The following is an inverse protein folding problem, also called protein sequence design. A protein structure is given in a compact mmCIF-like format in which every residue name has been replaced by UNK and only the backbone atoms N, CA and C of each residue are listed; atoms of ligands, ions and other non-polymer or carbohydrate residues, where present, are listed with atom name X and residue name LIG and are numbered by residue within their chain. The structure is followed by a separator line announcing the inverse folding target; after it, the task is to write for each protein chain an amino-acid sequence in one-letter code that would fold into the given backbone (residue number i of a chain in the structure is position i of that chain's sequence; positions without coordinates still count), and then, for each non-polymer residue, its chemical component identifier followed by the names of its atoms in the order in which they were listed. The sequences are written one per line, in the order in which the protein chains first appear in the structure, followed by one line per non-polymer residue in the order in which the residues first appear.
data_IF_379467440377
#
_entry.id   IF_379467440377
#
_cell.length_a   1.000
_cell.length_b   1.000
_cell.length_c   1.000
_cell.angle_alpha   90.00
_cell.angle_beta   90.00
_cell.angle_gamma   90.00
#
_symmetry.space_group_name_H-M   'P 1'
#
loop_
_entity.id
_entity.type
_entity.pdbx_description
1 polymer ?
#
# COMPACT_ATOMS: atom_id res chain seq x y z
N UNK A 1 -60.98 58.77 -4.59
CA UNK A 1 -59.69 59.15 -3.97
C UNK A 1 -59.11 57.25 -4.15
N UNK A 2 -58.91 56.99 -4.67
CA UNK A 2 -58.46 55.75 -4.57
C UNK A 2 -56.77 55.43 -4.19
N UNK A 3 -56.64 54.61 -3.15
CA UNK A 3 -55.75 54.08 -2.64
C UNK A 3 -54.56 52.98 -3.50
N UNK A 4 -53.67 53.54 -3.76
CA UNK A 4 -52.83 51.91 -4.66
C UNK A 4 -52.61 51.35 -3.50
N UNK A 5 -53.06 50.17 -4.28
CA UNK A 5 -52.37 49.09 -3.55
C UNK A 5 -51.23 48.70 -3.46
N UNK A 6 -50.36 48.14 -2.78
CA UNK A 6 -49.07 47.60 -1.90
C UNK A 6 -48.60 46.60 -2.55
N UNK A 7 -48.50 46.15 -3.62
CA UNK A 7 -47.95 45.10 -3.98
C UNK A 7 -46.50 44.36 -3.48
N UNK A 8 -46.73 43.60 -2.73
CA UNK A 8 -45.53 42.51 -2.08
C UNK A 8 -44.37 42.48 -3.19
N UNK A 9 -43.08 42.99 -3.35
CA UNK A 9 -41.76 42.77 -3.60
C UNK A 9 -41.31 41.52 -3.33
N UNK A 10 -40.98 40.56 -3.90
CA UNK A 10 -40.44 39.48 -4.26
C UNK A 10 -38.92 39.62 -3.82
N UNK A 11 -38.88 40.25 -2.80
CA UNK A 11 -36.99 40.05 -2.32
C UNK A 11 -36.48 39.56 -1.53
N UNK A 12 -36.55 38.29 -1.49
CA UNK A 12 -36.10 36.99 -0.49
C UNK A 12 -35.62 35.58 -1.13
N UNK A 13 -35.38 35.44 -2.77
CA UNK A 13 -34.88 34.35 -2.79
C UNK A 13 -33.95 33.90 -2.88
N UNK A 14 -32.39 34.57 -3.32
CA UNK A 14 -31.48 34.58 -3.27
C UNK A 14 -30.75 34.31 -1.95
N UNK A 15 -31.17 35.15 -1.01
CA UNK A 15 -30.95 35.05 0.78
C UNK A 15 -31.18 33.82 1.32
N UNK A 16 -31.93 33.39 0.69
CA UNK A 16 -32.48 31.95 1.06
C UNK A 16 -31.68 30.41 0.76
N UNK A 17 -31.13 30.75 -0.58
CA UNK A 17 -30.40 29.29 -1.40
C UNK A 17 -29.57 29.62 -0.64
N UNK A 18 -28.51 30.71 -0.70
CA UNK A 18 -27.26 30.73 0.25
C UNK A 18 -27.05 30.31 1.00
N UNK A 19 -28.07 30.48 2.36
CA UNK A 19 -28.42 30.22 3.57
C UNK A 19 -28.50 28.79 3.66
N UNK A 20 -29.07 28.27 2.95
CA UNK A 20 -29.58 26.50 2.55
C UNK A 20 -28.31 25.50 2.07
N UNK A 21 -27.39 26.29 1.37
CA UNK A 21 -26.07 26.16 0.75
C UNK A 21 -24.84 25.83 2.27
N UNK A 22 -24.75 27.10 2.89
CA UNK A 22 -24.16 27.00 3.73
C UNK A 22 -24.17 25.58 5.20
N UNK A 23 -25.65 25.66 5.44
CA UNK A 23 -26.42 24.76 6.44
C UNK A 23 -26.15 23.42 5.91
N UNK A 24 -26.50 23.14 4.54
CA UNK A 24 -25.61 21.97 4.19
C UNK A 24 -24.22 21.12 3.99
N UNK A 25 -23.47 22.35 4.11
CA UNK A 25 -22.05 22.13 3.83
C UNK A 25 -21.79 21.82 5.17
N UNK A 26 -22.21 22.89 6.36
CA UNK A 26 -21.79 22.37 7.77
C UNK A 26 -22.41 21.19 8.44
N UNK A 27 -23.20 20.65 7.57
CA UNK A 27 -23.74 19.58 7.97
C UNK A 27 -23.06 18.08 7.96
N UNK A 28 -22.63 18.19 6.19
CA UNK A 28 -21.58 17.89 5.28
C UNK A 28 -20.28 17.48 6.63
N UNK A 29 -19.71 18.90 6.55
CA UNK A 29 -18.65 19.27 7.54
C UNK A 29 -18.84 18.13 9.03
N UNK A 30 -19.78 18.47 9.67
CA UNK A 30 -20.06 17.68 10.70
C UNK A 30 -20.36 16.10 10.65
N UNK A 31 -21.24 16.06 9.59
CA UNK A 31 -20.78 14.17 9.36
C UNK A 31 -19.17 13.54 8.60
N UNK A 32 -18.60 14.64 8.40
CA UNK A 32 -17.24 14.28 8.24
C UNK A 32 -16.36 13.94 8.94
N UNK A 33 -16.32 15.11 10.43
CA UNK A 33 -15.73 15.37 11.59
C UNK A 33 -15.85 14.07 12.00
N UNK A 34 -17.33 13.38 12.19
CA UNK A 34 -17.63 12.69 13.29
C UNK A 34 -16.97 11.36 12.26
N UNK A 35 -17.11 11.27 11.37
CA UNK A 35 -16.50 9.88 10.66
C UNK A 35 -14.92 9.77 10.53
N UNK A 36 -14.47 11.07 10.28
CA UNK A 36 -12.92 11.19 10.91
C UNK A 36 -12.55 10.57 12.28
N UNK A 37 -13.33 11.24 13.41
CA UNK A 37 -13.24 10.93 14.87
C UNK A 37 -13.49 9.68 15.11
N UNK A 38 -14.37 8.83 14.16
CA UNK A 38 -14.46 7.12 14.45
C UNK A 38 -13.55 7.21 14.18
N UNK A 39 -12.99 6.82 12.72
CA UNK A 39 -11.57 6.73 11.57
C UNK A 39 -10.25 6.85 12.64
N UNK A 40 -10.24 7.96 13.03
CA UNK A 40 -8.93 8.56 14.02
C UNK A 40 -8.93 7.51 15.81
N UNK A 41 -9.89 6.93 16.29
CA UNK A 41 -9.89 6.06 17.26
C UNK A 41 -9.86 4.54 16.91
N UNK A 42 -10.72 3.81 15.99
CA UNK A 42 -10.35 2.47 15.55
C UNK A 42 -8.75 2.52 14.60
N UNK A 43 -8.81 3.53 14.18
CA UNK A 43 -7.16 3.50 13.20
C UNK A 43 -6.01 3.28 14.43
N UNK A 44 -6.38 4.20 15.86
CA UNK A 44 -5.40 4.55 16.84
C UNK A 44 -5.44 3.05 17.27
N UNK A 45 -6.34 1.74 17.68
CA UNK A 45 -6.04 0.46 18.06
C UNK A 45 -5.98 -0.17 17.19
N UNK A 46 -6.18 -0.02 15.59
CA UNK A 46 -6.01 -1.08 14.94
C UNK A 46 -4.30 -0.89 14.00
N UNK A 47 -4.03 0.55 14.69
CA UNK A 47 -2.09 0.88 14.49
C UNK A 47 -1.63 0.33 15.49
N UNK A 48 -2.07 0.50 17.24
CA UNK A 48 -1.32 -0.24 18.29
C UNK A 48 -1.13 -2.02 18.12
N UNK A 49 -2.49 -2.81 17.45
CA UNK A 49 -1.98 -3.77 17.28
C UNK A 49 -1.74 -4.48 16.28
N UNK A 50 -1.88 -3.20 14.70
CA UNK A 50 -0.63 -3.62 13.65
C UNK A 50 0.77 -3.46 14.30
N UNK A 51 1.23 -2.20 14.90
CA UNK A 51 2.73 -2.18 15.59
C UNK A 51 3.10 -3.43 16.13
N UNK A 52 2.23 -3.68 17.31
CA UNK A 52 2.78 -5.08 17.94
C UNK A 52 3.08 -5.96 17.20
N UNK A 53 2.47 -6.45 16.16
CA UNK A 53 2.75 -7.42 15.05
C UNK A 53 3.84 -7.10 14.36
N UNK A 54 3.76 -5.78 13.53
CA UNK A 54 5.36 -5.09 13.34
C UNK A 54 6.36 -5.39 13.98
N UNK A 55 6.56 -5.19 14.96
CA UNK A 55 7.65 -5.34 16.43
C UNK A 55 8.37 -6.93 15.96
N UNK A 56 6.78 -7.77 16.52
CA UNK A 56 7.12 -9.22 16.44
C UNK A 56 7.69 -9.50 15.48
N UNK A 57 7.09 -9.38 14.51
CA UNK A 57 7.52 -9.71 13.08
C UNK A 57 8.89 -9.18 12.64
N UNK A 58 9.56 -8.34 12.72
CA UNK A 58 10.53 -7.69 12.91
C UNK A 58 11.86 -7.97 13.88
N UNK A 59 11.34 -8.30 14.76
CA UNK A 59 12.43 -9.30 15.54
C UNK A 59 12.61 -10.81 15.43
N UNK A 60 11.01 -11.59 15.06
CA UNK A 60 11.60 -12.86 14.67
C UNK A 60 11.96 -12.75 13.08
N UNK A 61 12.36 -11.84 12.38
CA UNK A 61 12.88 -11.47 11.08
C UNK A 61 14.65 -11.52 11.24
N UNK A 62 14.79 -10.70 12.46
CA UNK A 62 16.10 -10.59 13.12
C UNK A 62 16.74 -12.02 13.79
N UNK A 63 16.20 -12.57 14.86
CA UNK A 63 16.43 -13.83 15.32
C UNK A 63 16.17 -14.81 14.03
N UNK A 64 15.80 -15.09 13.30
CA UNK A 64 15.34 -15.83 12.17
C UNK A 64 16.56 -15.79 11.17
N UNK A 65 17.44 -14.26 10.71
CA UNK A 65 18.48 -14.23 10.09
C UNK A 65 19.48 -14.08 10.71
N UNK A 66 19.84 -14.14 12.09
CA UNK A 66 20.94 -14.43 12.75
C UNK A 66 21.22 -16.07 13.46
N UNK A 67 20.24 -16.66 13.17
CA UNK A 67 19.77 -18.30 13.23
C UNK A 67 20.40 -18.85 11.74
N UNK A 68 19.51 -18.01 11.06
CA UNK A 68 20.22 -19.06 9.56
C UNK A 68 21.84 -18.42 9.20
N UNK A 69 22.04 -17.38 9.56
CA UNK A 69 24.20 -17.36 9.67
C UNK A 69 24.80 -18.11 10.55
N UNK A 70 24.08 -18.71 11.89
CA UNK A 70 24.90 -19.15 12.65
C UNK A 70 24.79 -20.59 12.51
N UNK A 71 23.56 -21.08 11.86
CA UNK A 71 23.38 -22.58 11.31
C UNK A 71 24.17 -22.69 10.01
N UNK A 72 24.31 -21.85 8.98
CA UNK A 72 25.20 -22.00 8.21
C UNK A 72 26.80 -22.05 8.09
N UNK A 73 27.23 -21.13 9.40
CA UNK A 73 28.66 -21.36 10.20
C UNK A 73 28.76 -22.86 10.76
N UNK A 74 27.53 -23.14 11.95
CA UNK A 74 27.98 -24.40 11.80
C UNK A 74 28.44 -25.74 10.88
N UNK A 75 27.08 -25.45 10.17
CA UNK A 75 26.85 -26.34 8.94
C UNK A 75 28.41 -26.63 7.99
N UNK A 76 29.03 -25.35 7.90
CA UNK A 76 30.10 -25.20 7.24
C UNK A 76 31.89 -26.03 7.79
N UNK A 77 31.56 -25.56 9.31
CA UNK A 77 32.63 -26.11 10.34
C UNK A 77 32.08 -27.58 10.57
N UNK A 78 31.03 -28.54 10.35
CA UNK A 78 30.55 -29.66 11.02
C UNK A 78 31.52 -30.23 9.58
N UNK A 79 30.82 -29.91 8.24
CA UNK A 79 31.27 -30.22 6.94
C UNK A 79 33.09 -30.38 6.93
N UNK A 80 33.60 -29.42 7.50
CA UNK A 80 35.25 -29.12 7.33
C UNK A 80 35.42 -30.37 8.23
N UNK A 81 35.31 -30.54 9.49
CA UNK A 81 35.69 -31.53 10.24
C UNK A 81 35.00 -32.82 9.93
N UNK A 82 34.37 -33.31 9.29
CA UNK A 82 33.85 -34.12 8.65
C UNK A 82 34.95 -35.03 7.72
N UNK A 83 35.54 -33.67 6.89
CA UNK A 83 36.17 -34.21 5.51
C UNK A 83 37.89 -34.12 6.20
N UNK A 84 38.33 -33.53 7.05
CA UNK A 84 39.56 -33.92 7.79
C UNK A 84 40.42 -32.67 7.47
N UNK A 85 40.31 -32.39 6.27
CA UNK A 85 41.11 -31.65 5.26
C UNK A 85 41.91 -30.45 6.29
N UNK A 86 42.95 -30.10 6.41
CA UNK A 86 43.72 -28.61 7.20
C UNK A 86 42.42 -27.48 6.81
N UNK A 87 41.68 -27.44 5.59
CA UNK A 87 41.47 -26.17 4.34
C UNK A 87 40.14 -26.72 4.12
N UNK A 88 39.33 -27.66 4.99
CA UNK A 88 37.94 -27.92 4.56
C UNK A 88 36.81 -26.72 4.89
N UNK A 89 37.17 -26.07 5.45
CA UNK A 89 36.12 -25.19 5.90
C UNK A 89 35.80 -24.08 4.80
N UNK A 90 37.02 -23.73 4.11
CA UNK A 90 36.58 -22.88 2.97
C UNK A 90 36.45 -23.79 1.87
N UNK A 91 36.47 -24.63 1.58
CA UNK A 91 35.25 -25.67 0.26
C UNK A 91 34.27 -25.78 1.09
N UNK A 92 33.59 -26.02 2.07
CA UNK A 92 32.52 -26.10 2.92
C UNK A 92 31.90 -24.85 2.34
N UNK A 93 32.38 -23.82 3.08
CA UNK A 93 31.52 -22.66 2.82
C UNK A 93 31.39 -22.12 1.33
N UNK A 94 32.15 -22.15 0.35
CA UNK A 94 31.99 -22.30 -0.84
C UNK A 94 30.77 -22.90 -1.80
N UNK A 95 31.04 -24.17 -1.17
CA UNK A 95 29.86 -25.10 -1.52
C UNK A 95 28.18 -24.37 -0.99
N UNK A 96 28.52 -23.88 0.09
CA UNK A 96 27.05 -23.33 1.17
C UNK A 96 27.49 -22.06 0.03
N UNK A 97 28.16 -21.30 -0.04
CA UNK A 97 28.04 -20.09 -0.37
C UNK A 97 26.91 -20.08 -2.16
N UNK A 98 27.27 -21.29 -3.30
CA UNK A 98 27.05 -21.38 -4.28
C UNK A 98 25.96 -22.10 -4.16
N UNK A 99 24.91 -22.87 -2.79
CA UNK A 99 23.69 -23.35 -2.84
C UNK A 99 22.68 -22.02 -2.36
N UNK A 100 23.25 -21.00 -1.90
CA UNK A 100 22.86 -19.84 -1.52
C UNK A 100 22.23 -19.11 -2.96
N UNK A 101 23.47 -19.26 -3.67
CA UNK A 101 23.35 -18.21 -5.17
C UNK A 101 22.60 -18.98 -6.11
N UNK A 102 22.63 -20.43 -6.55
CA UNK A 102 21.61 -21.20 -6.56
C UNK A 102 20.26 -21.47 -6.25
N UNK A 103 19.75 -21.00 -4.94
CA UNK A 103 18.29 -20.61 -4.55
C UNK A 103 18.23 -19.32 -5.08
N UNK A 104 18.45 -18.00 -4.54
CA UNK A 104 18.47 -16.76 -5.21
C UNK A 104 17.75 -16.48 -6.41
N UNK A 105 18.87 -17.53 -7.38
CA UNK A 105 18.61 -17.14 -8.52
C UNK A 105 17.28 -18.10 -8.92
N UNK A 106 17.16 -19.49 -8.24
CA UNK A 106 16.01 -20.37 -8.57
C UNK A 106 14.51 -19.59 -8.30
N UNK A 107 15.06 -18.86 -6.83
CA UNK A 107 13.08 -17.92 -6.33
C UNK A 107 13.26 -16.61 -7.46
N UNK A 108 14.25 -15.69 -7.81
CA UNK A 108 14.22 -14.38 -8.68
C UNK A 108 13.83 -15.48 -9.76
N UNK A 109 13.83 -16.56 -10.54
CA UNK A 109 13.37 -16.75 -11.94
C UNK A 109 11.37 -17.20 -11.53
N UNK A 110 11.23 -17.90 -10.41
CA UNK A 110 9.71 -18.04 -9.97
C UNK A 110 8.88 -17.07 -9.65
N UNK A 111 9.84 -16.18 -8.88
CA UNK A 111 9.09 -14.98 -8.71
C UNK A 111 8.72 -13.95 -10.25
N UNK A 112 9.71 -14.20 -10.99
CA UNK A 112 9.24 -13.78 -12.39
C UNK A 112 8.12 -14.18 -13.59
N UNK A 113 8.25 -15.60 -13.06
CA UNK A 113 7.32 -15.98 -13.95
C UNK A 113 6.20 -15.73 -12.79
N UNK A 114 6.50 -15.64 -11.71
CA UNK A 114 4.65 -15.01 -11.10
C UNK A 114 4.36 -14.01 -10.86
N UNK A 115 5.18 -12.91 -10.85
CA UNK A 115 4.75 -11.71 -11.63
C UNK A 115 4.24 -11.19 -13.09
N UNK A 116 5.05 -11.92 -13.38
CA UNK A 116 4.25 -12.08 -15.15
C UNK A 116 2.96 -12.69 -15.27
N UNK A 117 2.23 -12.94 -14.06
CA UNK A 117 0.75 -13.45 -13.72
C UNK A 117 0.07 -12.09 -12.85
N UNK A 118 0.03 -10.95 -13.73
CA UNK A 118 -0.36 -9.60 -12.99
C UNK A 118 -1.50 -10.32 -11.61
N UNK A 119 -1.31 -9.61 -10.55
CA UNK A 119 -1.65 -9.64 -9.29
C UNK A 119 -3.43 -9.41 -9.01
N UNK A 120 -3.68 -8.19 -10.13
CA UNK A 120 -4.99 -7.92 -10.02
C UNK A 120 -5.38 -7.51 -11.85
N UNK A 121 -4.97 -9.09 -12.56
CA UNK A 121 -5.28 -8.85 -13.87
C UNK A 121 -6.52 -7.59 -14.19
N UNK A 122 -7.79 -7.52 -13.76
CA UNK A 122 -8.79 -7.16 -13.91
C UNK A 122 -8.29 -5.79 -13.32
N UNK A 123 -7.89 -4.97 -11.98
CA UNK A 123 -7.54 -3.49 -11.58
C UNK A 123 -6.47 -3.53 -12.89
N UNK A 124 -5.59 -4.07 -13.49
CA UNK A 124 -4.91 -3.68 -13.94
C UNK A 124 -5.50 -3.23 -15.81
N UNK A 125 -6.63 -4.54 -16.34
CA UNK A 125 -7.08 -3.79 -17.12
C UNK A 125 -8.16 -2.51 -17.59
N UNK A 126 -8.46 -2.60 -16.15
CA UNK A 126 -9.23 -1.22 -15.70
C UNK A 126 -8.70 0.19 -15.89
N UNK A 127 -7.41 -0.01 -15.14
CA UNK A 127 -6.37 0.83 -15.24
C UNK A 127 -5.64 1.21 -16.70
N UNK A 128 -5.88 0.31 -17.22
CA UNK A 128 -4.97 0.74 -18.98
C UNK A 128 -6.37 1.41 -19.82
N UNK A 129 -7.71 0.61 -19.64
CA UNK A 129 -8.89 1.69 -20.27
C UNK A 129 -8.75 3.16 -19.62
N UNK A 130 -8.78 3.09 -18.43
CA UNK A 130 -8.68 4.53 -18.26
C UNK A 130 -7.33 5.64 -18.59
N UNK A 131 -6.24 4.64 -19.18
CA UNK A 131 -4.82 5.62 -19.64
C UNK A 131 -5.10 5.74 -21.33
N UNK A 132 -6.08 4.85 -21.89
CA UNK A 132 -6.51 5.39 -23.00
C UNK A 132 -7.13 6.08 -23.42
N UNK A 133 -8.41 6.06 -22.54
CA UNK A 133 -9.46 7.12 -22.75
C UNK A 133 -8.75 8.57 -22.01
N UNK A 134 -7.58 8.69 -21.19
CA UNK A 134 -7.21 10.01 -21.59
C UNK A 134 -6.55 9.96 -22.31
N UNK A 135 -5.58 9.50 -23.11
CA UNK A 135 -4.47 9.55 -23.95
C UNK A 135 -5.82 10.42 -25.16
N UNK A 136 -6.87 9.57 -25.84
CA UNK A 136 -7.47 9.97 -26.86
C UNK A 136 -8.49 11.43 -26.49
N UNK A 137 -8.41 11.76 -25.20
CA UNK A 137 -8.94 12.83 -24.69
C UNK A 137 -7.85 14.22 -25.36
N UNK A 138 -6.52 13.82 -24.96
CA UNK A 138 -5.12 14.75 -25.23
C UNK A 138 -5.33 15.22 -26.75
N UNK A 139 -5.47 13.81 -27.41
CA UNK A 139 -5.54 14.24 -28.90
C UNK A 139 -6.44 14.45 -29.46
N UNK A 140 -7.65 14.38 -29.01
CA UNK A 140 -8.79 15.49 -29.71
C UNK A 140 -8.75 16.35 -29.12
N UNK A 141 -7.95 17.43 -27.62
CA UNK A 141 -8.01 18.82 -27.88
C UNK A 141 -6.70 19.16 -28.36
N UNK A 142 -6.10 18.52 -28.88
CA UNK A 142 -4.64 19.33 -29.66
C UNK A 142 -5.22 19.63 -31.24
N UNK A 143 -6.14 18.68 -31.83
CA UNK A 143 -6.92 19.04 -32.87
C UNK A 143 -8.00 20.49 -33.37
N UNK A 144 -8.86 20.72 -31.93
CA UNK A 144 -10.14 21.71 -32.24
C UNK A 144 -9.02 23.33 -32.22
#
# INVERSE_FOLDING_TARGET
MLMPEKEPSPENGTAGVVGRARTFLAACAQYASARLRLASLEGREAAAHSFKLLIIAGVAIVLGAFGWLFACLAAVFLLAKAFGGTNGWVWAALVMAALHFAGVIALALALKSRLGTTLFPITTAELKKDQEWLDQQNTTNSQS
#
